data_IF_694705204869
#
_entry.id   IF_694705204869
#
_cell.length_a   1.000
_cell.length_b   1.000
_cell.length_c   1.000
_cell.angle_alpha   90.00
_cell.angle_beta   90.00
_cell.angle_gamma   90.00
#
_symmetry.space_group_name_H-M   'P 1'
#
loop_
_entity.id
_entity.type
_entity.pdbx_description
1 polymer ?
#
# COMPACT_ATOMS: atom_id res chain seq x y z
N UNK A 1 -10.42 6.26 -38.79
CA UNK A 1 -10.04 5.60 -37.57
C UNK A 1 -10.45 6.52 -35.75
N UNK A 2 -11.32 6.18 -35.50
CA UNK A 2 -11.24 6.33 -33.79
C UNK A 2 -10.00 6.43 -32.98
N UNK A 3 -9.61 7.68 -32.22
CA UNK A 3 -9.01 7.00 -31.61
C UNK A 3 -9.10 6.44 -30.33
N UNK A 4 -8.30 5.04 -30.38
CA UNK A 4 -8.50 4.43 -29.04
C UNK A 4 -8.47 5.23 -27.64
N UNK A 5 -9.09 5.23 -26.99
CA UNK A 5 -9.58 5.97 -25.51
C UNK A 5 -8.49 4.87 -24.72
N UNK A 6 -7.24 4.70 -24.58
CA UNK A 6 -6.47 3.81 -23.58
C UNK A 6 -7.11 4.78 -22.10
N UNK A 7 -7.96 3.82 -21.78
CA UNK A 7 -8.09 4.42 -19.94
C UNK A 7 -7.22 4.70 -19.07
N UNK A 8 -5.85 4.41 -19.42
CA UNK A 8 -4.63 5.03 -18.72
C UNK A 8 -5.21 5.93 -17.49
N UNK A 9 -5.81 5.66 -16.69
CA UNK A 9 -5.52 6.46 -15.44
C UNK A 9 -4.13 6.97 -15.21
N UNK A 10 -3.94 8.00 -15.34
CA UNK A 10 -2.22 8.17 -14.63
C UNK A 10 -2.44 7.94 -13.16
N UNK A 11 -2.15 7.03 -12.97
CA UNK A 11 -1.83 6.84 -11.13
C UNK A 11 -0.62 7.61 -11.18
N UNK A 12 -0.99 8.79 -10.76
CA UNK A 12 -0.06 9.51 -10.02
C UNK A 12 0.51 9.71 -8.96
N UNK A 13 2.21 8.25 -8.98
CA UNK A 13 2.13 7.39 -7.85
C UNK A 13 3.00 8.57 -7.15
N UNK A 14 3.50 9.80 -7.36
CA UNK A 14 3.84 11.33 -6.21
C UNK A 14 2.37 11.37 -5.44
N UNK A 15 1.02 11.96 -5.71
CA UNK A 15 0.19 11.73 -4.80
C UNK A 15 -0.43 10.66 -4.27
N UNK A 16 -0.30 9.58 -4.71
CA UNK A 16 -0.94 8.62 -3.71
C UNK A 16 -0.09 8.05 -2.68
N UNK A 17 1.45 8.10 -2.96
CA UNK A 17 2.08 7.63 -2.14
C UNK A 17 2.17 8.12 -0.66
N UNK A 18 2.01 9.79 -0.41
CA UNK A 18 1.88 9.98 0.96
C UNK A 18 0.13 9.15 1.78
N UNK A 19 -0.43 9.04 0.86
CA UNK A 19 -2.13 8.76 1.34
C UNK A 19 -1.87 7.07 2.00
N UNK A 20 -1.12 6.74 0.89
CA UNK A 20 -0.97 4.66 1.51
C UNK A 20 0.31 4.79 2.33
N UNK A 21 1.41 5.58 2.91
CA UNK A 21 2.34 5.46 3.89
C UNK A 21 1.21 6.14 5.39
N UNK A 22 0.98 7.35 4.84
CA UNK A 22 -0.42 7.34 6.17
C UNK A 22 -1.16 6.66 6.33
N UNK A 23 -1.52 6.00 5.94
CA UNK A 23 -3.04 4.46 6.43
C UNK A 23 -1.80 3.52 7.06
N UNK A 24 -0.53 3.12 6.49
CA UNK A 24 0.29 2.34 6.97
C UNK A 24 0.96 2.55 8.52
N UNK A 25 1.02 3.91 8.22
CA UNK A 25 1.34 4.62 9.69
C UNK A 25 0.55 4.54 11.08
N UNK A 26 -0.95 4.21 10.08
CA UNK A 26 -2.27 4.27 11.18
C UNK A 26 -1.82 2.96 11.82
N UNK A 27 -1.73 1.83 11.18
CA UNK A 27 -1.95 0.52 11.85
C UNK A 27 -0.62 0.21 11.95
N UNK A 28 0.46 0.90 12.04
CA UNK A 28 1.50 1.13 13.31
C UNK A 28 1.25 1.05 14.53
N UNK A 29 0.28 2.43 14.65
CA UNK A 29 0.07 3.22 15.59
C UNK A 29 -1.21 2.16 16.61
N UNK A 30 -2.16 1.71 15.92
CA UNK A 30 -3.26 1.22 16.32
C UNK A 30 -3.59 -0.11 15.43
N UNK A 31 -2.54 -1.63 15.73
CA UNK A 31 -2.09 -3.14 15.08
C UNK A 31 -3.76 -3.00 14.61
N UNK A 32 -3.72 -3.69 13.02
CA UNK A 32 -5.49 -4.48 13.35
C UNK A 32 -5.66 -5.77 13.88
N UNK A 33 -7.30 -5.66 14.18
CA UNK A 33 -7.49 -6.66 15.01
C UNK A 33 -8.61 -7.33 14.63
N UNK A 34 -9.06 -7.11 12.95
CA UNK A 34 -9.67 -8.29 12.77
C UNK A 34 -8.86 -8.86 10.70
N UNK A 35 -9.45 -9.86 10.63
CA UNK A 35 -8.97 -10.37 9.18
C UNK A 35 -8.64 -9.56 8.26
N UNK A 36 -10.58 -8.37 7.87
CA UNK A 36 -10.43 -7.71 7.23
C UNK A 36 -8.89 -6.46 7.06
N UNK A 37 -9.19 -5.64 8.57
CA UNK A 37 -7.73 -5.28 8.44
C UNK A 37 -6.95 -5.26 8.32
N UNK A 38 -6.47 -6.89 8.48
CA UNK A 38 -5.15 -7.63 7.99
C UNK A 38 -5.07 -7.23 6.43
N UNK A 39 -6.37 -7.85 5.47
CA UNK A 39 -5.93 -7.97 4.20
C UNK A 39 -5.90 -6.40 4.13
N UNK A 40 -6.58 -5.62 4.71
CA UNK A 40 -6.39 -3.97 3.92
C UNK A 40 -4.79 -3.76 4.13
N UNK A 41 -4.00 -4.25 5.02
CA UNK A 41 -2.99 -3.52 5.26
C UNK A 41 -2.36 -4.46 4.62
N UNK A 42 -2.48 -5.67 3.96
CA UNK A 42 -1.70 -6.36 3.22
C UNK A 42 -1.79 -5.90 1.50
N UNK A 43 -2.97 -5.00 1.33
CA UNK A 43 -3.53 -4.52 0.51
C UNK A 43 -2.58 -3.35 0.05
N UNK A 44 -2.66 -2.22 1.38
CA UNK A 44 -2.15 -1.31 1.33
C UNK A 44 -0.48 -1.53 1.03
N UNK A 45 0.65 -2.37 1.49
CA UNK A 45 2.03 -2.80 1.51
C UNK A 45 1.96 -3.06 0.07
N UNK A 46 1.29 -4.21 -0.41
CA UNK A 46 1.66 -4.45 -1.99
C UNK A 46 1.43 -3.12 -2.96
N UNK A 47 0.46 -2.93 -2.64
CA UNK A 47 0.51 -1.16 -3.43
C UNK A 47 1.75 -0.22 -3.51
N UNK A 48 2.13 -0.04 -2.10
CA UNK A 48 3.40 0.66 -1.90
C UNK A 48 4.60 0.24 -2.89
N UNK A 49 4.66 -1.29 -2.59
CA UNK A 49 5.96 -2.38 -3.13
C UNK A 49 6.04 -1.84 -4.52
N UNK A 50 4.64 -2.62 -5.07
CA UNK A 50 4.80 -3.31 -6.50
C UNK A 50 4.35 -1.99 -7.29
N UNK A 51 3.30 -1.50 -6.90
CA UNK A 51 2.47 -0.20 -7.56
C UNK A 51 2.88 1.67 -7.64
N UNK A 52 4.11 1.08 -6.78
CA UNK A 52 5.12 2.50 -6.80
C UNK A 52 6.31 2.18 -7.01
N UNK A 53 6.73 0.86 -7.38
CA UNK A 53 8.05 0.47 -7.42
C UNK A 53 8.86 0.98 -6.26
N UNK A 54 8.92 0.75 -4.80
CA UNK A 54 9.22 1.00 -3.60
C UNK A 54 9.57 -0.02 -2.76
N UNK A 55 9.88 0.31 -1.43
CA UNK A 55 10.30 -0.62 -0.53
C UNK A 55 11.00 -2.35 -0.33
N UNK A 56 12.44 -1.63 -1.05
CA UNK A 56 13.24 -3.00 -0.90
C UNK A 56 14.04 -2.60 0.25
N UNK A 57 14.08 -1.45 1.05
CA UNK A 57 14.35 -1.49 2.46
C UNK A 57 13.84 -0.19 3.15
N UNK A 58 12.55 -0.44 3.09
CA UNK A 58 11.24 0.66 3.98
C UNK A 58 11.20 -0.12 5.21
N UNK A 59 11.96 0.88 6.45
CA UNK A 59 11.80 -0.10 7.60
C UNK A 59 9.83 0.16 8.50
N UNK A 60 9.71 1.02 7.72
CA UNK A 60 7.73 0.97 7.72
C UNK A 60 7.35 -0.03 7.41
N UNK A 61 7.46 -0.54 6.31
CA UNK A 61 7.08 -1.37 5.51
C UNK A 61 7.42 -3.18 5.87
N UNK A 62 8.67 -3.43 6.65
CA UNK A 62 9.15 -4.37 7.38
C UNK A 62 8.37 -4.24 8.55
N UNK A 63 7.81 -3.50 9.46
CA UNK A 63 6.84 -3.03 10.85
C UNK A 63 5.69 -3.43 10.33
N UNK A 64 4.93 -3.05 9.20
CA UNK A 64 3.95 -3.60 8.69
C UNK A 64 3.85 -5.02 8.64
N UNK A 65 4.77 -5.55 7.57
CA UNK A 65 4.86 -7.09 7.66
C UNK A 65 4.66 -7.57 8.46
N UNK A 66 5.43 -7.21 9.77
CA UNK A 66 5.54 -8.22 11.44
C UNK A 66 3.89 -7.90 11.48
N UNK A 67 3.21 -7.24 11.44
CA UNK A 67 1.66 -7.23 11.75
C UNK A 67 0.77 -8.14 10.90
N UNK A 68 1.31 -8.56 10.12
CA UNK A 68 0.42 -9.46 9.08
C UNK A 68 0.86 -10.84 9.23
N UNK A 69 2.39 -10.92 10.04
CA UNK A 69 2.64 -12.18 9.94
C UNK A 69 3.17 -12.73 11.53
N UNK A 70 2.21 -12.64 12.64
CA UNK A 70 1.75 -13.29 12.82
C UNK A 70 0.80 -14.71 12.71
N UNK A 71 0.96 -14.85 11.30
CA UNK A 71 0.14 -16.09 10.50
C UNK A 71 1.14 -16.65 10.10
#
# INVERSE_FOLDING_TARGET
MAPSSSNVIDFDARRVEPFVMKAIEGFLNDPPDSDYQRGYLAGLVNVYREGLGRGVSDARLEAADRLLGAL
#
